data_IF_042328017786
#
_entry.id   IF_042328017786
#
_cell.length_a   1.000
_cell.length_b   1.000
_cell.length_c   1.000
_cell.angle_alpha   90.00
_cell.angle_beta   90.00
_cell.angle_gamma   90.00
#
_symmetry.space_group_name_H-M   'P 1'
#
loop_
_entity.id
_entity.type
_entity.pdbx_description
1 polymer ?
#
# COMPACT_ATOMS: atom_id res chain seq x y z
N UNK A 1 -10.32 -9.29 -0.17
CA UNK A 1 -10.68 -7.90 -0.98
C UNK A 1 -11.43 -7.14 -0.65
N UNK A 2 -11.19 -5.71 -0.92
CA UNK A 2 -11.90 -4.35 -0.24
C UNK A 2 -12.72 -3.98 -1.38
N UNK A 3 -12.99 -4.35 -2.53
CA UNK A 3 -14.07 -4.03 -3.21
C UNK A 3 -13.96 -2.72 -3.78
N UNK A 4 -14.43 -1.83 -4.75
CA UNK A 4 -14.55 -0.81 -5.06
C UNK A 4 -13.87 0.21 -4.21
N UNK A 5 -12.34 0.84 -4.52
CA UNK A 5 -11.66 1.54 -3.81
C UNK A 5 -12.00 2.76 -3.97
N UNK A 6 -12.92 3.54 -3.36
CA UNK A 6 -13.25 5.29 -3.48
C UNK A 6 -12.70 6.21 -2.52
N UNK A 7 -11.87 5.96 -1.76
CA UNK A 7 -10.83 6.83 -0.81
C UNK A 7 -9.51 6.14 -0.89
N UNK A 8 -8.67 6.70 -0.83
CA UNK A 8 -6.96 6.29 0.18
C UNK A 8 -6.31 7.63 0.75
N UNK A 9 -5.79 6.81 2.16
CA UNK A 9 -4.84 7.92 2.65
C UNK A 9 -3.57 7.41 2.47
N UNK A 10 -2.65 8.17 2.15
CA UNK A 10 -0.93 7.98 1.75
C UNK A 10 -0.24 8.48 3.13
N UNK A 11 0.95 7.71 3.67
CA UNK A 11 1.65 8.73 4.07
C UNK A 11 2.35 9.88 3.24
N UNK A 12 2.61 11.00 4.18
CA UNK A 12 3.43 12.10 3.22
C UNK A 12 4.77 11.44 2.70
N UNK A 13 5.12 12.49 1.73
CA UNK A 13 6.59 12.79 1.32
C UNK A 13 7.40 13.05 2.32
N UNK A 14 8.66 12.54 2.98
CA UNK A 14 9.64 12.98 4.20
C UNK A 14 8.91 12.32 5.12
N UNK A 15 8.04 11.85 5.57
CA UNK A 15 7.65 10.96 6.43
C UNK A 15 8.27 9.73 6.76
N UNK A 16 9.18 9.27 7.73
CA UNK A 16 9.57 7.83 8.10
C UNK A 16 8.26 7.26 8.79
N UNK A 17 8.36 5.95 8.08
CA UNK A 17 7.22 4.77 8.34
C UNK A 17 8.21 3.57 9.14
N UNK A 18 7.88 2.48 9.85
CA UNK A 18 8.56 1.60 10.47
C UNK A 18 7.30 0.13 10.24
N UNK A 19 7.74 -0.57 9.90
CA UNK A 19 7.82 -2.08 9.35
C UNK A 19 6.52 -2.84 10.68
N UNK A 20 5.57 -2.61 9.63
CA UNK A 20 4.40 -3.17 10.62
C UNK A 20 3.59 -2.21 11.45
N UNK A 21 3.52 -1.10 11.11
CA UNK A 21 3.03 0.00 11.96
C UNK A 21 1.72 0.74 11.02
N UNK A 22 0.96 0.96 11.18
CA UNK A 22 -0.43 1.95 10.05
C UNK A 22 0.62 3.18 9.85
N UNK A 23 0.17 3.15 8.16
CA UNK A 23 0.77 4.32 7.40
C UNK A 23 -0.83 4.99 6.69
N UNK A 24 -1.51 5.03 6.61
CA UNK A 24 -2.75 5.03 5.58
C UNK A 24 -3.62 3.88 5.81
N UNK A 25 -4.40 3.65 5.08
CA UNK A 25 -5.58 3.79 4.62
C UNK A 25 -6.23 3.28 3.59
N UNK A 26 -7.15 2.70 2.95
CA UNK A 26 -7.58 2.48 1.79
C UNK A 26 -9.66 2.02 1.81
N UNK A 27 -10.51 2.78 1.59
CA UNK A 27 -11.70 2.63 1.91
C UNK A 27 -12.60 2.25 0.43
N UNK A 28 -13.57 1.32 0.26
CA UNK A 28 -14.33 1.11 0.14
C UNK A 28 -15.80 1.88 0.35
N UNK A 29 -17.13 1.64 -0.55
CA UNK A 29 -18.04 2.00 -0.07
C UNK A 29 -18.59 1.12 0.69
N UNK A 30 -17.85 -0.17 1.54
CA UNK A 30 -18.51 -1.19 2.28
C UNK A 30 -17.66 -1.60 3.37
N UNK A 31 -16.18 -0.89 3.39
CA UNK A 31 -14.96 -1.06 4.11
C UNK A 31 -14.15 -0.51 4.06
N UNK A 32 -13.24 -0.04 5.57
CA UNK A 32 -11.95 0.51 5.63
C UNK A 32 -10.72 -0.86 5.85
N UNK A 33 -9.54 -0.30 5.52
CA UNK A 33 -8.67 -1.52 5.39
C UNK A 33 -7.48 -0.26 6.02
N UNK A 34 -6.56 -0.67 6.99
CA UNK A 34 -5.48 -0.18 7.52
C UNK A 34 -4.67 -0.44 6.46
N UNK A 35 -3.43 0.39 6.17
CA UNK A 35 -2.43 0.20 5.20
C UNK A 35 -1.10 0.51 6.13
N UNK A 36 -0.58 -1.18 6.57
CA UNK A 36 0.72 -0.97 6.76
C UNK A 36 1.52 -0.75 6.34
N UNK A 37 3.05 -0.56 6.68
CA UNK A 37 4.25 0.27 6.08
C UNK A 37 5.00 -1.48 6.49
N UNK A 38 5.58 -1.95 4.19
CA UNK A 38 6.07 -3.52 4.82
C UNK A 38 7.79 -3.35 5.35
N UNK A 39 8.04 -2.49 5.30
CA UNK A 39 9.49 -1.79 5.54
C UNK A 39 9.35 -0.61 6.81
N UNK A 40 10.85 -0.67 7.17
CA UNK A 40 11.52 0.83 7.99
C UNK A 40 12.11 1.76 6.76
N UNK A 41 11.63 3.02 7.08
CA UNK A 41 12.12 3.99 6.01
C UNK A 41 11.69 4.99 5.60
N UNK A 42 12.50 6.21 4.92
CA UNK A 42 11.37 7.47 4.41
C UNK A 42 10.86 7.22 2.99
N UNK A 43 9.42 7.70 3.02
CA UNK A 43 8.20 8.18 2.27
C UNK A 43 9.25 9.13 1.38
N UNK A 44 9.57 8.46 0.12
CA UNK A 44 10.51 9.18 -1.08
C UNK A 44 9.20 9.84 -1.95
N UNK A 45 7.88 9.14 -2.57
CA UNK A 45 7.03 9.79 -3.40
C UNK A 45 5.42 8.84 -3.14
N UNK A 46 4.99 9.55 -3.44
CA UNK A 46 3.64 9.40 -3.52
C UNK A 46 3.04 9.19 -4.64
N UNK A 47 1.72 8.39 -4.98
CA UNK A 47 1.11 7.99 -6.28
C UNK A 47 -0.25 9.18 -6.28
N UNK A 48 0.25 10.51 -7.03
CA UNK A 48 -1.00 11.41 -6.12
C UNK A 48 -2.01 10.82 -7.77
N UNK A 49 -1.72 10.15 -8.80
CA UNK A 49 -3.14 9.64 -9.62
C UNK A 49 -3.45 8.82 -9.06
N UNK A 50 -3.45 7.87 -8.12
CA UNK A 50 -3.95 6.78 -7.50
C UNK A 50 -5.19 7.59 -6.40
N UNK A 51 -4.12 8.80 -6.23
CA UNK A 51 -5.63 9.40 -4.66
C UNK A 51 -6.28 10.72 -5.37
N UNK A 52 -6.19 10.72 -6.81
CA UNK A 52 -7.35 11.43 -7.49
C UNK A 52 -8.34 10.56 -8.15
N UNK A 53 -7.66 9.10 -8.74
CA UNK A 53 -8.20 8.31 -9.06
C UNK A 53 -7.89 6.58 -8.19
N UNK A 54 -8.95 6.65 -7.38
CA UNK A 54 -8.67 5.28 -7.10
C UNK A 54 -8.90 4.18 -7.37
N UNK A 55 -9.54 3.87 -8.39
CA UNK A 55 -10.23 2.98 -9.57
C UNK A 55 -8.85 2.42 -9.72
N UNK A 56 -7.84 3.26 -10.26
CA UNK A 56 -6.19 2.49 -10.75
C UNK A 56 -5.87 1.55 -9.80
N UNK A 57 -6.13 1.47 -8.10
CA UNK A 57 -5.87 0.35 -7.41
C UNK A 57 -6.59 -0.67 -7.77
N UNK A 58 -7.79 -0.46 -7.99
CA UNK A 58 -8.66 -2.19 -8.52
C UNK A 58 -8.62 -2.58 -9.41
N UNK A 59 -7.71 -1.49 -10.59
CA UNK A 59 -7.74 -1.76 -12.37
C UNK A 59 -6.19 -2.55 -12.43
N UNK A 60 -5.26 -1.74 -11.65
CA UNK A 60 -3.67 -2.05 -12.38
C UNK A 60 -3.03 -1.84 -10.73
N UNK A 61 -3.02 -3.09 -9.83
CA UNK A 61 -2.51 -2.65 -8.22
C UNK A 61 -1.10 -2.68 -8.43
N UNK A 62 -0.47 -3.30 -8.96
CA UNK A 62 0.86 -3.80 -9.47
C UNK A 62 1.50 -2.43 -10.57
N UNK A 63 0.59 -2.12 -11.49
CA UNK A 63 1.41 -1.02 -12.34
C UNK A 63 0.86 0.68 -11.84
N UNK A 64 -0.04 0.65 -12.41
CA UNK A 64 -0.48 2.58 -12.11
C UNK A 64 -1.49 2.65 -11.05
N UNK A 65 -1.53 1.72 -10.08
CA UNK A 65 -2.32 1.74 -8.64
C UNK A 65 -1.29 1.75 -7.82
N UNK A 66 0.11 1.60 -8.48
CA UNK A 66 0.81 1.79 -6.83
C UNK A 66 1.04 2.95 -5.91
N UNK A 67 1.04 3.02 -4.31
CA UNK A 67 0.52 3.77 -3.43
C UNK A 67 1.86 4.56 -3.57
N UNK A 68 2.67 4.33 -2.63
CA UNK A 68 3.76 4.98 -2.72
C UNK A 68 5.61 4.34 -2.38
N UNK A 69 6.39 4.98 -2.21
CA UNK A 69 7.45 4.44 -2.73
C UNK A 69 8.70 4.83 -1.02
N UNK A 70 9.34 3.72 -0.83
CA UNK A 70 10.19 4.17 0.76
C UNK A 70 11.79 3.79 0.11
N UNK A 71 12.45 4.72 0.26
CA UNK A 71 14.03 4.76 0.68
C UNK A 71 14.40 3.50 1.94
N UNK A 72 14.47 2.46 1.38
CA UNK A 72 14.05 1.20 2.48
C UNK A 72 15.60 1.79 3.31
N UNK A 73 15.46 1.15 4.92
CA UNK A 73 16.60 0.80 5.55
C UNK A 73 16.61 -0.49 5.98
N UNK A 74 15.14 -0.81 6.21
CA UNK A 74 15.27 -2.61 6.57
C UNK A 74 13.99 -3.13 5.88
N UNK A 75 14.26 -4.14 5.35
CA UNK A 75 13.17 -4.81 4.26
C UNK A 75 13.11 -6.55 5.00
N UNK A 76 13.46 -6.74 6.22
CA UNK A 76 13.12 -8.14 6.93
C UNK A 76 11.78 -8.62 6.90
N UNK A 77 11.57 -9.71 6.78
CA UNK A 77 10.10 -10.36 7.11
C UNK A 77 9.28 -10.38 5.92
N UNK A 78 9.98 -9.63 4.37
CA UNK A 78 8.76 -9.73 3.50
C UNK A 78 9.01 -11.36 2.70
N UNK A 79 7.56 -11.91 1.96
CA UNK A 79 7.22 -13.06 1.24
C UNK A 79 7.68 -13.24 -0.27
N UNK A 80 8.56 -14.31 -0.21
CA UNK A 80 8.48 -14.35 -1.73
C UNK A 80 6.93 -14.27 -2.35
N UNK A 81 6.62 -14.51 -4.09
CA UNK A 81 5.30 -14.84 -4.90
C UNK A 81 5.11 -16.15 -4.36
N UNK A 82 5.46 -17.15 -4.07
CA UNK A 82 5.11 -18.40 -4.19
C UNK A 82 4.70 -18.41 -2.46
N UNK A 83 5.56 -17.93 -1.28
CA UNK A 83 5.21 -17.59 0.12
C UNK A 83 3.70 -16.74 0.42
N UNK A 84 3.66 -15.86 -0.63
CA UNK A 84 2.47 -15.10 -0.64
C UNK A 84 1.21 -15.99 -1.10
N UNK A 85 1.33 -16.72 -1.92
CA UNK A 85 0.23 -17.03 -2.75
C UNK A 85 0.01 -18.66 -1.76
N UNK A 86 0.80 -19.10 -1.19
CA UNK A 86 0.28 -20.30 -0.21
C UNK A 86 -0.50 -20.14 0.87
N UNK A 87 -0.06 -18.60 1.54
CA UNK A 87 -0.69 -17.99 2.53
C UNK A 87 -2.67 -17.56 2.24
N UNK A 88 -2.33 -16.81 1.16
CA UNK A 88 -3.10 -16.24 0.11
C UNK A 88 -4.70 -17.09 -0.24
N UNK A 89 -4.00 -18.53 -0.28
CA UNK A 89 -4.95 -19.50 -0.92
C UNK A 89 -4.95 -19.47 -2.49
N UNK A 90 -4.36 -18.82 -3.44
CA UNK A 90 -4.36 -18.33 -4.70
C UNK A 90 -3.53 -19.80 -5.43
#
# INVERSE_FOLDING_TARGET
SLGDIVFVQLPAVGERVQSGEVCGELESTKSVSDLYAPVSGEVVEVNAAAADDPSLINTDPYGAGWLFKVAVEDASGLLTAAKYAELTGD
#
